data_IF_768944066503
#
_entry.id   IF_768944066503
#
_cell.length_a   1.000
_cell.length_b   1.000
_cell.length_c   1.000
_cell.angle_alpha   90.00
_cell.angle_beta   90.00
_cell.angle_gamma   90.00
#
_symmetry.space_group_name_H-M   'P 1'
#
loop_
_entity.id
_entity.type
_entity.pdbx_description
1 polymer ?
#
# COMPACT_ATOMS: atom_id res chain seq x y z
N UNK A 1 -49.82 29.11 14.15
CA UNK A 1 -48.64 29.21 14.50
C UNK A 1 -48.44 28.15 15.14
N UNK A 2 -47.38 27.08 14.77
CA UNK A 2 -47.16 26.08 15.49
C UNK A 2 -46.28 25.95 16.49
N UNK A 3 -45.93 25.33 17.42
CA UNK A 3 -45.29 25.10 18.39
C UNK A 3 -43.53 24.57 17.98
N UNK A 4 -42.72 25.80 18.41
CA UNK A 4 -41.35 25.32 17.81
C UNK A 4 -41.05 23.97 18.39
N UNK A 5 -40.65 22.92 17.82
CA UNK A 5 -39.78 21.69 18.91
C UNK A 5 -38.48 22.57 19.68
N UNK A 6 -38.35 21.63 20.71
CA UNK A 6 -37.19 22.33 21.19
C UNK A 6 -35.76 21.76 20.67
N UNK A 7 -34.44 22.28 20.81
CA UNK A 7 -33.53 21.97 19.78
C UNK A 7 -32.89 20.57 20.95
N UNK A 8 -33.37 19.23 20.52
CA UNK A 8 -32.67 18.23 21.79
C UNK A 8 -31.80 17.60 20.97
N UNK A 9 -30.17 17.91 20.91
CA UNK A 9 -29.99 17.18 20.69
C UNK A 9 -28.70 17.02 22.06
N UNK A 10 -28.35 16.08 23.19
CA UNK A 10 -27.24 16.12 23.51
C UNK A 10 -26.44 15.97 23.21
N UNK A 11 -24.84 16.29 23.54
CA UNK A 11 -23.82 16.37 22.86
C UNK A 11 -23.51 14.77 22.33
N UNK A 12 -23.71 14.70 21.41
CA UNK A 12 -23.12 13.68 20.62
C UNK A 12 -21.75 13.21 20.89
N UNK A 13 -20.89 14.19 21.39
CA UNK A 13 -19.63 13.64 21.41
C UNK A 13 -19.70 13.28 22.63
N UNK A 14 -18.36 12.15 22.49
CA UNK A 14 -17.88 11.46 23.77
C UNK A 14 -17.33 11.99 25.25
N UNK A 15 -17.77 11.80 26.42
CA UNK A 15 -17.16 12.18 27.25
C UNK A 15 -15.90 12.88 27.49
N UNK A 16 -14.83 14.11 27.99
CA UNK A 16 -14.19 14.61 27.67
C UNK A 16 -12.90 13.46 27.90
N UNK A 17 -13.22 12.97 29.11
CA UNK A 17 -12.20 12.04 29.45
C UNK A 17 -11.97 10.43 28.48
N UNK A 18 -13.24 10.49 27.96
CA UNK A 18 -13.00 8.79 27.45
C UNK A 18 -12.77 9.66 26.09
N UNK A 19 -12.42 10.50 25.78
CA UNK A 19 -11.88 11.15 24.32
C UNK A 19 -10.55 11.32 24.38
N UNK A 20 -10.19 11.70 25.67
CA UNK A 20 -8.62 11.56 26.14
C UNK A 20 -7.94 10.29 26.09
N UNK A 21 -8.71 9.55 26.89
CA UNK A 21 -8.26 7.90 26.96
C UNK A 21 -8.10 7.33 25.81
N UNK A 22 -8.90 7.46 24.81
CA UNK A 22 -8.77 7.13 23.39
C UNK A 22 -7.56 7.46 22.63
N UNK A 23 -7.88 8.58 22.69
CA UNK A 23 -6.43 9.26 21.92
C UNK A 23 -5.22 9.08 22.76
N UNK A 24 -4.89 8.46 23.89
CA UNK A 24 -3.67 7.89 24.26
C UNK A 24 -3.46 6.81 23.81
N UNK A 25 -4.31 5.97 23.48
CA UNK A 25 -4.24 4.67 22.91
C UNK A 25 -3.91 4.74 22.02
N UNK A 26 -4.45 5.34 20.59
CA UNK A 26 -3.70 5.59 19.13
C UNK A 26 -2.74 6.17 19.07
N UNK A 27 -2.58 7.67 20.00
CA UNK A 27 -0.82 8.25 19.39
C UNK A 27 0.15 7.29 19.47
N UNK A 28 0.88 6.37 20.12
CA UNK A 28 1.25 5.66 20.12
C UNK A 28 1.37 4.73 18.75
N UNK A 29 0.92 4.42 18.16
CA UNK A 29 0.43 3.36 16.81
C UNK A 29 0.08 4.01 15.41
N UNK A 30 -0.08 5.80 15.75
CA UNK A 30 -0.24 6.66 14.62
C UNK A 30 0.39 6.43 13.51
N UNK A 31 1.67 6.06 13.41
CA UNK A 31 2.48 5.82 12.36
C UNK A 31 2.26 4.59 11.16
N UNK A 32 1.66 3.88 12.09
CA UNK A 32 1.45 2.04 11.89
C UNK A 32 0.09 1.94 11.72
N UNK A 33 -0.66 3.20 11.71
CA UNK A 33 -2.08 2.85 10.83
C UNK A 33 -2.14 3.94 9.78
N UNK A 34 -0.77 4.93 9.32
CA UNK A 34 -0.88 5.85 8.16
C UNK A 34 -1.08 6.60 8.49
N UNK A 35 -1.36 7.43 9.87
CA UNK A 35 -1.29 8.82 10.13
C UNK A 35 -0.35 9.57 9.63
N UNK A 36 -0.68 10.65 8.33
CA UNK A 36 0.33 11.04 7.94
C UNK A 36 0.52 12.86 7.99
N UNK A 37 -0.77 13.04 8.83
CA UNK A 37 -1.13 14.69 9.38
C UNK A 37 0.06 15.32 10.21
N UNK A 38 0.37 16.36 10.42
CA UNK A 38 1.23 16.95 12.34
C UNK A 38 0.77 16.63 12.96
N UNK A 39 1.14 15.57 13.94
CA UNK A 39 0.81 15.24 14.83
C UNK A 39 0.50 16.20 16.22
N UNK A 40 1.66 16.95 16.24
CA UNK A 40 1.40 17.58 17.28
C UNK A 40 0.50 18.84 17.39
N UNK A 41 0.23 19.16 15.88
CA UNK A 41 -1.17 20.13 15.68
C UNK A 41 -2.66 19.43 15.81
N UNK A 42 -2.41 18.18 15.53
CA UNK A 42 -3.27 17.52 15.69
C UNK A 42 -3.89 17.10 17.41
N UNK A 43 -2.69 17.09 17.90
CA UNK A 43 -3.48 16.62 19.41
C UNK A 43 -3.76 18.16 20.02
N UNK A 44 -2.97 19.46 19.46
CA UNK A 44 -3.51 21.05 19.78
C UNK A 44 -5.14 21.08 19.76
N UNK A 45 -5.33 20.35 18.54
CA UNK A 45 -6.33 20.76 17.76
C UNK A 45 -7.94 19.92 18.96
N UNK A 46 -7.07 18.69 18.77
CA UNK A 46 -8.36 17.22 19.87
C UNK A 46 -8.23 17.53 21.37
N UNK A 47 -7.20 18.08 21.81
CA UNK A 47 -7.83 18.48 23.21
C UNK A 47 -8.34 19.70 23.47
N UNK A 48 -8.10 20.64 22.45
CA UNK A 48 -8.64 22.11 22.46
C UNK A 48 -9.72 22.26 23.68
N UNK A 49 -9.76 23.17 24.47
CA UNK A 49 -11.33 23.03 25.72
C UNK A 49 -12.25 23.79 25.16
N UNK A 50 -11.78 24.20 24.16
CA UNK A 50 -13.09 25.31 23.32
C UNK A 50 -13.64 24.34 21.94
N UNK A 51 -14.69 23.46 22.25
CA UNK A 51 -15.56 23.00 21.51
C UNK A 51 -16.23 23.50 20.15
N UNK A 52 -16.03 25.06 20.28
CA UNK A 52 -16.87 25.45 18.85
C UNK A 52 -15.05 25.55 18.20
N UNK A 53 -13.91 26.05 18.34
CA UNK A 53 -13.07 26.36 18.00
C UNK A 53 -12.58 24.63 17.37
N UNK A 54 -12.57 23.32 17.96
CA UNK A 54 -12.22 22.33 17.59
C UNK A 54 -13.06 22.19 16.37
N UNK A 55 -14.76 22.04 16.92
CA UNK A 55 -15.62 21.66 15.60
C UNK A 55 -15.25 22.58 14.27
N UNK A 56 -15.23 23.79 14.36
CA UNK A 56 -14.32 24.48 13.31
C UNK A 56 -13.11 24.15 12.48
N UNK A 57 -12.53 23.59 13.18
CA UNK A 57 -10.80 23.55 12.66
C UNK A 57 -10.84 21.51 12.36
N UNK A 58 -11.51 20.90 12.72
CA UNK A 58 -11.50 19.45 13.29
C UNK A 58 -12.40 18.39 12.57
N UNK A 59 -12.24 17.71 11.70
CA UNK A 59 -12.95 16.92 10.79
C UNK A 59 -13.37 16.15 11.86
N UNK A 60 -14.38 15.70 11.89
CA UNK A 60 -15.49 14.88 12.80
C UNK A 60 -15.30 13.70 12.07
N UNK A 61 -15.22 13.24 11.17
CA UNK A 61 -14.86 12.11 10.68
C UNK A 61 -13.22 11.63 11.12
N UNK A 62 -12.18 12.43 10.87
CA UNK A 62 -10.83 11.88 11.49
C UNK A 62 -11.19 11.63 12.90
N UNK A 63 -11.69 12.37 13.42
CA UNK A 63 -12.20 12.24 15.29
C UNK A 63 -12.62 10.69 15.62
N UNK A 64 -13.42 11.08 15.08
CA UNK A 64 -14.71 9.53 15.42
C UNK A 64 -13.60 8.24 14.46
N UNK A 65 -12.97 8.58 13.38
CA UNK A 65 -11.91 7.10 13.04
C UNK A 65 -10.98 7.45 13.90
N UNK A 66 -10.56 8.25 14.30
CA UNK A 66 -8.97 8.43 15.67
C UNK A 66 -9.64 7.18 16.59
N UNK A 67 -10.41 7.96 17.41
CA UNK A 67 -11.44 7.18 18.47
C UNK A 67 -11.87 5.80 18.63
N UNK A 68 -12.60 5.38 17.34
CA UNK A 68 -12.94 3.60 16.77
C UNK A 68 -11.88 3.11 17.28
N UNK A 69 -10.19 3.93 16.20
CA UNK A 69 -9.42 2.87 16.29
C UNK A 69 -8.01 3.01 17.34
N UNK A 70 -8.34 3.90 18.43
CA UNK A 70 -7.97 4.15 19.73
C UNK A 70 -8.72 2.80 20.58
N UNK A 71 -10.07 2.98 20.67
CA UNK A 71 -11.08 1.94 21.06
C UNK A 71 -10.86 0.12 20.87
N UNK A 72 -10.50 0.19 20.09
CA UNK A 72 -10.16 -1.13 19.04
C UNK A 72 -8.02 -1.28 19.72
N UNK A 73 -7.49 -0.54 19.31
CA UNK A 73 -6.15 -0.45 19.66
C UNK A 73 -5.66 -0.29 21.48
N UNK A 74 -6.54 -0.23 22.09
CA UNK A 74 -7.03 -0.26 23.54
C UNK A 74 -6.68 -2.07 24.56
N UNK A 75 -7.44 -2.91 23.75
CA UNK A 75 -7.99 -4.12 24.27
C UNK A 75 -8.51 -4.22 25.47
N UNK A 76 -9.23 -3.29 26.07
CA UNK A 76 -10.23 -2.84 26.76
C UNK A 76 -11.37 -3.08 26.71
N UNK A 77 -11.95 -4.18 27.39
CA UNK A 77 -13.43 -4.63 26.88
C UNK A 77 -14.50 -3.34 26.84
N UNK A 78 -14.39 -2.50 27.71
CA UNK A 78 -15.37 -1.54 27.99
C UNK A 78 -15.13 -0.82 27.12
N UNK A 79 -14.27 -0.47 26.45
CA UNK A 79 -13.47 0.36 25.34
C UNK A 79 -14.21 -0.18 23.80
N UNK A 80 -13.98 -1.36 23.85
CA UNK A 80 -13.90 -1.90 22.69
C UNK A 80 -15.48 -1.81 22.19
N UNK A 81 -16.29 -1.93 23.25
CA UNK A 81 -17.44 -1.71 22.96
C UNK A 81 -18.25 -0.79 22.37
N UNK A 82 -17.83 0.41 22.78
CA UNK A 82 -17.38 1.78 21.64
C UNK A 82 -17.23 1.52 20.17
N UNK A 83 -16.75 0.70 19.60
CA UNK A 83 -16.20 0.81 18.36
C UNK A 83 -17.31 1.12 17.38
N UNK A 84 -18.32 0.43 17.83
CA UNK A 84 -19.71 -0.22 16.19
C UNK A 84 -20.10 1.12 16.18
N UNK A 85 -20.60 1.95 17.02
CA UNK A 85 -20.77 3.19 17.18
C UNK A 85 -20.01 4.36 16.89
N UNK A 86 -19.24 4.26 17.57
CA UNK A 86 -17.86 5.29 16.67
C UNK A 86 -17.34 5.21 15.42
N UNK A 87 -17.34 3.88 14.53
CA UNK A 87 -17.63 3.32 13.01
C UNK A 87 -18.45 4.26 12.55
N UNK A 88 -19.42 4.14 12.73
CA UNK A 88 -20.59 4.18 12.36
C UNK A 88 -20.91 6.21 12.01
N UNK A 89 -20.48 6.44 12.86
CA UNK A 89 -20.53 8.16 13.20
C UNK A 89 -19.55 8.27 12.28
N UNK A 90 -18.15 7.69 12.67
CA UNK A 90 -17.21 7.63 11.47
C UNK A 90 -17.58 8.41 10.02
N UNK A 91 -18.17 7.22 9.51
CA UNK A 91 -18.76 7.01 8.24
C UNK A 91 -19.68 7.83 7.59
N UNK A 92 -20.56 8.33 8.49
CA UNK A 92 -21.48 9.11 8.42
C UNK A 92 -21.05 10.67 8.16
N UNK A 93 -20.16 11.01 9.45
CA UNK A 93 -19.22 12.04 9.12
C UNK A 93 -18.35 12.31 7.96
N UNK A 94 -17.72 10.89 7.49
CA UNK A 94 -16.97 11.39 6.03
C UNK A 94 -17.89 12.14 4.82
N UNK A 95 -19.38 11.45 4.96
CA UNK A 95 -19.91 12.12 4.35
C UNK A 95 -20.34 12.94 4.16
N UNK A 96 -20.58 13.36 5.25
CA UNK A 96 -21.25 15.09 5.63
C UNK A 96 -20.22 15.89 5.34
N UNK A 97 -18.79 15.67 5.23
CA UNK A 97 -17.35 16.63 5.38
C UNK A 97 -17.49 16.97 4.28
N UNK A 98 -17.71 15.79 2.76
CA UNK A 98 -17.68 15.40 1.57
C UNK A 98 -19.27 16.65 0.73
N UNK A 99 -20.55 16.35 1.14
CA UNK A 99 -21.59 17.12 1.15
C UNK A 99 -21.73 18.59 0.87
N UNK A 100 -20.66 19.09 2.40
CA UNK A 100 -20.71 20.36 2.95
C UNK A 100 -19.90 21.57 2.53
N UNK A 101 -20.13 22.70 2.91
CA UNK A 101 -19.03 23.52 2.40
C UNK A 101 -17.39 23.68 3.37
N UNK A 102 -16.48 23.36 2.54
CA UNK A 102 -15.11 22.92 2.92
C UNK A 102 -14.99 23.98 4.23
N UNK A 103 -14.68 23.47 5.90
CA UNK A 103 -13.99 24.45 7.00
C UNK A 103 -12.80 24.12 7.27
N UNK A 104 -12.41 23.01 6.32
CA UNK A 104 -10.66 22.64 7.11
C UNK A 104 -10.57 21.98 5.48
N UNK A 105 -8.85 22.09 5.59
CA UNK A 105 -8.22 21.04 4.65
C UNK A 105 -8.94 19.62 4.46
N UNK A 106 -8.68 19.30 2.83
CA UNK A 106 -9.48 18.46 2.25
C UNK A 106 -8.38 16.91 3.33
N UNK A 107 -7.20 17.15 3.29
CA UNK A 107 -6.52 15.98 4.02
C UNK A 107 -6.61 15.57 5.29
N UNK A 108 -7.69 16.64 5.75
CA UNK A 108 -8.00 15.57 7.24
C UNK A 108 -9.19 14.16 7.14
N UNK A 109 -9.70 15.22 6.03
CA UNK A 109 -10.98 13.85 5.27
C UNK A 109 -10.43 12.32 4.76
N UNK A 110 -8.99 13.33 3.70
CA UNK A 110 -8.48 12.56 3.46
C UNK A 110 -7.29 10.83 4.12
N UNK A 111 -7.01 11.43 5.52
CA UNK A 111 -6.60 11.19 6.68
C UNK A 111 -7.86 10.65 7.86
N UNK A 112 -9.24 10.80 7.61
CA UNK A 112 -10.09 9.89 7.91
C UNK A 112 -10.64 8.46 6.86
N UNK A 113 -10.22 8.47 5.73
CA UNK A 113 -10.77 7.60 5.00
C UNK A 113 -9.73 6.48 5.51
N UNK A 114 -8.14 6.81 5.23
CA UNK A 114 -6.81 6.25 5.28
C UNK A 114 -6.97 5.39 6.48
N UNK A 115 -7.66 5.96 7.94
CA UNK A 115 -7.75 5.61 8.62
C UNK A 115 -8.93 4.34 9.31
N UNK A 116 -9.61 4.15 8.34
CA UNK A 116 -10.86 3.97 8.14
C UNK A 116 -10.72 2.68 7.04
N UNK A 117 -10.01 2.86 5.80
CA UNK A 117 -9.76 1.37 5.55
C UNK A 117 -8.53 0.93 5.81
N UNK A 118 -8.12 1.55 6.94
CA UNK A 118 -6.67 0.46 7.39
C UNK A 118 -7.62 -0.47 8.43
N UNK A 119 -8.24 0.14 9.31
CA UNK A 119 -9.42 -0.30 10.45
C UNK A 119 -9.93 -1.52 9.59
N UNK A 120 -10.37 -1.40 8.96
CA UNK A 120 -11.43 -2.48 8.39
C UNK A 120 -10.42 -3.48 7.52
N UNK A 121 -9.74 -3.33 7.04
CA UNK A 121 -8.42 -4.26 6.43
C UNK A 121 -8.12 -4.70 7.97
N UNK A 122 -7.65 -3.96 9.15
CA UNK A 122 -7.23 -5.12 10.33
C UNK A 122 -7.90 -5.83 10.49
N UNK A 123 -9.30 -5.72 10.92
CA UNK A 123 -10.83 -6.75 11.46
C UNK A 123 -10.99 -7.54 10.20
N UNK A 124 -10.75 -7.53 8.86
CA UNK A 124 -10.94 -8.51 7.69
C UNK A 124 -11.83 -8.41 7.04
N UNK A 125 -12.40 -7.09 6.92
CA UNK A 125 -13.81 -6.26 6.49
C UNK A 125 -13.47 -5.89 5.14
N UNK A 126 -12.56 -6.52 4.21
CA UNK A 126 -12.06 -6.17 3.08
C UNK A 126 -12.93 -5.29 2.22
N UNK A 127 -14.09 -5.51 1.61
CA UNK A 127 -14.75 -5.23 0.82
C UNK A 127 -14.97 -3.37 1.78
N UNK A 128 -15.26 -3.23 2.93
CA UNK A 128 -15.41 -1.86 3.38
C UNK A 128 -14.08 -1.28 3.11
N UNK A 129 -13.34 -1.91 3.57
CA UNK A 129 -11.77 -1.32 3.55
C UNK A 129 -11.16 -1.11 2.11
N UNK A 130 -11.53 -1.76 0.68
CA UNK A 130 -10.97 -1.31 -0.35
C UNK A 130 -12.28 0.14 -0.68
N UNK A 131 -13.47 0.06 0.12
CA UNK A 131 -14.02 1.38 -0.24
C UNK A 131 -13.86 2.54 -0.18
N UNK A 132 -13.37 2.56 1.59
CA UNK A 132 -12.53 3.12 1.92
C UNK A 132 -11.00 4.03 1.33
N UNK A 133 -10.48 3.17 0.69
CA UNK A 133 -9.44 3.18 0.35
C UNK A 133 -9.32 3.46 -1.30
N UNK A 134 -10.26 3.15 -1.78
CA UNK A 134 -10.58 4.00 -3.04
C UNK A 134 -11.70 5.38 -3.13
N UNK A 135 -11.84 5.85 -2.09
CA UNK A 135 -12.79 7.28 -1.86
C UNK A 135 -11.45 7.75 -1.44
N UNK A 136 -10.41 7.44 -0.73
CA UNK A 136 -8.74 7.93 -0.29
C UNK A 136 -8.48 8.01 -2.01
N UNK A 137 -8.21 7.58 -2.45
CA UNK A 137 -7.38 7.52 -4.30
C UNK A 137 -8.38 8.60 -4.56
N UNK A 138 -9.89 8.39 -5.01
CA UNK A 138 -10.22 9.58 -5.46
C UNK A 138 -10.03 10.85 -5.33
N UNK A 139 -10.35 11.18 -3.59
CA UNK A 139 -9.64 12.14 -3.40
C UNK A 139 -8.68 12.96 -3.60
N UNK A 140 -7.72 11.98 -3.16
CA UNK A 140 -6.10 12.55 -3.37
C UNK A 140 -5.99 13.20 -5.26
N UNK A 141 -6.59 12.20 -5.89
CA UNK A 141 -6.49 12.38 -7.32
C UNK A 141 -7.63 14.02 -7.84
N UNK A 142 -8.47 14.09 -7.13
CA UNK A 142 -9.60 15.07 -7.39
C UNK A 142 -8.99 16.65 -6.33
N UNK A 143 -8.14 16.36 -5.78
CA UNK A 143 -7.36 17.45 -5.31
C UNK A 143 -5.87 17.53 -6.04
N UNK A 144 -5.88 17.17 -6.74
CA UNK A 144 -4.80 16.79 -7.38
C UNK A 144 -3.25 17.02 -7.00
N UNK A 145 -3.27 16.18 -6.01
CA UNK A 145 -2.12 15.97 -4.87
C UNK A 145 -1.09 15.15 -5.75
N UNK A 146 -1.15 14.63 -6.39
CA UNK A 146 -0.12 13.73 -7.53
C UNK A 146 0.54 14.63 -8.45
N UNK A 147 0.07 16.18 -8.67
CA UNK A 147 0.74 16.76 -8.83
C UNK A 147 1.15 18.23 -8.70
N UNK A 148 1.83 18.25 -7.60
CA UNK A 148 2.00 19.18 -6.10
C UNK A 148 3.00 20.01 -7.05
N UNK A 149 4.22 19.56 -7.40
CA UNK A 149 5.21 20.60 -8.24
C UNK A 149 4.31 21.12 -9.55
N UNK A 150 4.03 20.51 -10.24
CA UNK A 150 2.93 21.45 -11.32
C UNK A 150 2.38 22.20 -11.16
N UNK A 151 1.39 22.13 -9.63
CA UNK A 151 0.61 23.73 -9.33
C UNK A 151 1.64 24.65 -9.08
N UNK A 152 2.71 24.55 -8.19
CA UNK A 152 3.31 25.27 -7.86
C UNK A 152 4.55 25.89 -8.85
N UNK A 153 4.59 25.50 -9.98
CA UNK A 153 5.43 26.04 -11.04
C UNK A 153 3.87 26.98 -12.00
N UNK A 154 2.75 26.63 -12.01
CA UNK A 154 2.15 27.30 -13.04
C UNK A 154 0.99 28.54 -12.32
N UNK A 155 1.46 29.04 -10.83
CA UNK A 155 0.35 30.00 -10.34
C UNK A 155 1.17 30.71 -9.61
N UNK A 156 1.51 31.73 -10.87
CA UNK A 156 1.46 33.56 -10.24
C UNK A 156 0.14 33.57 -10.32
N UNK A 157 -0.87 32.97 -9.99
CA UNK A 157 -2.30 33.04 -10.21
C UNK A 157 -3.18 31.87 -9.61
N UNK A 158 -2.98 31.09 -8.34
CA UNK A 158 -3.78 30.50 -7.81
C UNK A 158 -5.58 30.82 -7.50
N UNK A 159 -6.04 30.32 -7.73
CA UNK A 159 -7.56 30.89 -7.36
C UNK A 159 -7.44 30.31 -5.66
N UNK A 160 -6.89 29.45 -4.97
CA UNK A 160 -6.69 29.11 -4.02
C UNK A 160 -5.71 30.18 -3.11
N UNK A 161 -5.76 31.38 -3.28
CA UNK A 161 -5.20 32.46 -2.44
C UNK A 161 -4.73 32.82 -1.02
N UNK A 162 -3.92 31.70 -0.46
CA UNK A 162 -3.66 31.42 0.67
C UNK A 162 -1.88 31.08 0.66
N UNK A 163 -0.79 31.53 0.63
CA UNK A 163 0.75 31.07 0.71
C UNK A 163 0.58 29.87 1.60
N UNK A 164 0.80 28.57 1.13
CA UNK A 164 0.48 27.30 1.66
C UNK A 164 1.82 27.21 2.77
N UNK A 165 1.56 26.62 3.71
CA UNK A 165 2.21 26.44 4.80
C UNK A 165 2.78 25.49 4.75
N UNK A 166 4.26 25.55 4.58
CA UNK A 166 5.14 24.34 4.80
C UNK A 166 4.77 23.23 5.00
N UNK A 167 3.94 23.42 6.15
CA UNK A 167 3.53 21.95 6.89
C UNK A 167 2.05 21.68 5.92
N UNK A 168 1.55 22.46 5.44
CA UNK A 168 0.72 21.99 4.65
C UNK A 168 0.75 21.33 3.25
N UNK A 169 1.70 21.80 2.84
CA UNK A 169 2.66 21.65 1.62
C UNK A 169 2.83 20.07 2.06
N UNK A 170 3.99 20.11 3.06
CA UNK A 170 3.76 18.80 3.67
C UNK A 170 3.18 17.29 3.85
N UNK A 171 2.31 17.76 4.62
CA UNK A 171 0.76 16.88 4.74
C UNK A 171 0.26 16.40 3.71
N UNK A 172 0.45 17.41 2.45
CA UNK A 172 0.00 16.94 1.08
C UNK A 172 0.77 15.91 0.56
N UNK A 173 1.86 16.18 0.65
CA UNK A 173 2.88 15.06 -0.23
C UNK A 173 2.91 13.76 0.66
N UNK A 174 2.73 13.99 2.08
CA UNK A 174 2.54 12.66 2.80
C UNK A 174 1.44 11.99 2.43
N UNK A 175 0.32 12.92 2.66
CA UNK A 175 -0.94 11.75 2.21
C UNK A 175 -1.24 10.83 1.00
N UNK A 176 -0.45 12.35 -0.39
CA UNK A 176 -0.02 11.40 -1.85
C UNK A 176 0.09 9.57 -1.23
N UNK A 177 1.51 9.44 -0.90
CA UNK A 177 2.75 9.04 -0.51
C UNK A 177 1.72 7.89 0.43
N UNK A 178 0.96 8.32 1.32
CA UNK A 178 0.24 7.37 2.12
C UNK A 178 -1.01 6.95 1.26
N UNK A 179 -1.58 7.11 0.92
CA UNK A 179 -2.68 6.63 -0.05
C UNK A 179 -2.21 5.44 -1.33
N UNK A 180 -1.04 6.47 -2.35
CA UNK A 180 -0.56 5.20 -2.67
C UNK A 180 0.26 4.00 -2.08
N UNK A 181 0.43 4.20 -1.48
CA UNK A 181 1.57 2.93 -0.52
C UNK A 181 0.56 1.89 0.24
N UNK A 182 -1.13 2.62 0.65
CA UNK A 182 -1.94 1.76 0.97
C UNK A 182 -2.40 0.91 -0.47
N UNK A 183 -3.04 1.69 -1.44
CA UNK A 183 -3.63 0.99 -2.79
C UNK A 183 -2.57 -0.23 -3.44
N UNK A 184 -1.30 0.56 -3.24
CA UNK A 184 -0.38 -0.60 -3.59
C UNK A 184 -0.28 -1.83 -3.32
N UNK A 185 -0.26 -1.50 -1.72
CA UNK A 185 -0.29 -3.01 -0.87
C UNK A 185 -1.34 -3.62 -1.12
N UNK A 186 -2.74 -3.57 -1.12
CA UNK A 186 -3.56 -3.83 -1.22
C UNK A 186 -4.03 -4.60 -2.41
N UNK A 187 -3.49 -4.13 -3.43
CA UNK A 187 -3.72 -4.33 -5.44
C UNK A 187 -2.85 -5.87 -5.22
N UNK A 188 -1.90 -6.06 -4.32
CA UNK A 188 -0.84 -7.00 -4.14
C UNK A 188 -2.01 -8.40 -3.52
N UNK A 189 -2.08 -7.77 -2.28
CA UNK A 189 -3.14 -9.05 -1.67
C UNK A 189 -4.06 -9.16 -2.30
N UNK A 190 -4.95 -8.88 -2.83
CA UNK A 190 -6.38 -8.68 -3.33
C UNK A 190 -6.04 -9.48 -4.82
N UNK A 191 -4.76 -9.10 -5.61
CA UNK A 191 -4.61 -9.74 -7.00
C UNK A 191 -5.54 -8.73 -7.84
N UNK A 192 -5.91 -7.62 -7.35
CA UNK A 192 -6.68 -6.37 -7.94
C UNK A 192 -5.65 -6.15 -9.22
N UNK A 193 -6.03 -5.18 -9.96
CA UNK A 193 -4.92 -4.13 -10.42
C UNK A 193 -5.25 -2.62 -9.46
N UNK A 194 -4.51 -1.77 -9.60
CA UNK A 194 -3.84 -0.23 -9.33
C UNK A 194 -4.86 0.64 -9.96
N UNK A 195 -5.56 1.42 -9.01
CA UNK A 195 -6.77 2.43 -9.02
C UNK A 195 -5.38 3.73 -9.95
N UNK A 196 -4.36 3.80 -9.56
CA UNK A 196 -3.06 4.74 -9.43
C UNK A 196 -1.64 4.54 -10.14
N UNK A 197 -1.93 4.82 -11.57
CA UNK A 197 -0.87 5.02 -12.64
C UNK A 197 0.32 5.45 -12.06
N UNK A 198 1.69 4.70 -12.02
CA UNK A 198 2.77 4.98 -11.74
C UNK A 198 3.35 6.20 -12.69
N UNK A 199 2.50 6.40 -14.38
CA UNK A 199 3.65 7.20 -14.71
C UNK A 199 3.06 8.96 -14.63
N UNK A 200 1.93 9.43 -14.02
CA UNK A 200 1.75 10.88 -14.22
C UNK A 200 1.90 11.30 -12.67
N UNK A 201 3.25 11.31 -12.30
CA UNK A 201 3.30 11.52 -10.37
C UNK A 201 4.04 12.01 -10.33
N UNK A 202 4.23 13.85 -10.06
CA UNK A 202 5.20 14.61 -9.75
C UNK A 202 5.71 15.06 -8.51
N UNK A 203 4.52 14.78 -7.61
CA UNK A 203 4.64 14.60 -5.93
C UNK A 203 6.26 14.40 -5.57
N UNK A 204 6.80 14.94 -4.73
CA UNK A 204 8.21 15.00 -4.11
C UNK A 204 8.22 13.65 -3.60
N UNK A 205 9.19 13.03 -3.31
CA UNK A 205 9.01 12.02 -1.78
C UNK A 205 8.75 12.47 -0.82
N UNK A 206 8.45 11.85 0.05
CA UNK A 206 8.40 12.52 1.63
C UNK A 206 9.72 12.73 2.06
N UNK A 207 10.34 14.13 2.43
CA UNK A 207 11.40 14.20 3.14
C UNK A 207 11.37 13.62 4.82
N UNK A 208 12.08 12.88 5.28
CA UNK A 208 11.90 12.41 6.71
C UNK A 208 11.84 14.20 7.58
N UNK A 209 10.93 14.35 8.02
CA UNK A 209 10.83 15.61 8.71
C UNK A 209 12.02 16.02 9.78
N UNK A 210 13.34 15.45 10.35
CA UNK A 210 14.25 15.05 10.36
C UNK A 210 15.50 15.14 10.01
N UNK A 211 15.32 14.38 8.72
CA UNK A 211 16.91 13.93 7.86
C UNK A 211 16.94 15.49 6.77
N UNK A 212 16.44 16.96 6.86
CA UNK A 212 17.20 18.21 6.64
C UNK A 212 18.93 18.30 5.81
N UNK A 213 19.46 17.54 7.13
CA UNK A 213 20.48 18.08 7.35
C UNK A 213 21.91 16.85 7.07
N UNK A 214 21.14 15.86 6.78
CA UNK A 214 22.48 14.59 6.58
C UNK A 214 21.84 13.66 5.67
N UNK A 215 21.94 13.86 4.51
CA UNK A 215 21.78 13.47 3.28
C UNK A 215 23.48 13.38 2.80
N UNK A 216 23.97 12.08 3.72
CA UNK A 216 25.41 11.33 2.71
C UNK A 216 24.64 10.26 1.77
N UNK A 217 24.60 10.67 0.61
CA UNK A 217 24.11 10.55 -0.94
C UNK A 217 24.66 8.19 -0.26
N UNK A 218 23.99 7.25 0.18
CA UNK A 218 24.05 6.65 0.20
C UNK A 218 24.58 5.32 -1.40
N UNK A 219 25.73 4.92 -0.93
CA UNK A 219 26.40 4.70 -2.43
C UNK A 219 25.65 4.03 -3.80
N UNK A 220 25.92 4.53 -4.82
CA UNK A 220 25.07 4.61 -6.10
C UNK A 220 24.60 2.43 -5.95
N UNK A 221 23.63 2.28 -6.02
CA UNK A 221 22.92 1.23 -6.02
C UNK A 221 23.33 0.47 -7.27
N UNK A 222 24.58 -0.29 -7.69
CA UNK A 222 25.17 -1.08 -9.09
C UNK A 222 24.09 -2.55 -9.31
N UNK A 223 23.15 -2.17 -9.88
CA UNK A 223 22.64 -3.10 -10.20
C UNK A 223 21.33 -2.64 -11.54
N UNK A 224 20.72 -2.99 -12.10
CA UNK A 224 19.41 -3.38 -12.85
C UNK A 224 18.09 -3.27 -11.90
N UNK A 225 17.13 -2.42 -12.42
CA UNK A 225 15.88 -2.37 -11.43
C UNK A 225 14.74 -3.90 -10.76
N UNK A 226 15.17 -4.41 -11.59
CA UNK A 226 14.51 -6.10 -11.49
C UNK A 226 15.74 -6.48 -10.51
N UNK A 227 17.12 -6.92 -10.30
CA UNK A 227 18.16 -7.00 -9.69
C UNK A 227 18.23 -6.56 -8.30
N UNK A 228 17.64 -5.17 -8.42
CA UNK A 228 17.52 -4.13 -6.84
C UNK A 228 16.44 -4.85 -6.31
N UNK A 229 15.19 -5.54 -6.81
CA UNK A 229 13.70 -5.98 -6.34
C UNK A 229 14.23 -6.60 -5.90
N UNK A 230 15.06 -7.72 -6.43
CA UNK A 230 15.57 -9.34 -5.88
C UNK A 230 16.29 -9.16 -4.80
N UNK A 231 17.19 -8.34 -5.08
CA UNK A 231 18.11 -7.81 -3.51
C UNK A 231 17.52 -7.25 -2.76
N UNK A 232 16.61 -6.73 -2.76
CA UNK A 232 16.06 -6.51 -1.70
C UNK A 232 14.58 -6.99 -1.17
N UNK A 233 13.98 -7.84 -1.47
CA UNK A 233 13.02 -8.85 -1.34
C UNK A 233 14.33 -10.07 -0.83
N UNK A 234 15.14 -10.29 -0.96
CA UNK A 234 16.27 -11.64 0.03
C UNK A 234 16.34 -10.80 0.95
N UNK A 235 16.86 -9.60 1.35
CA UNK A 235 17.28 -9.03 2.61
C UNK A 235 15.80 -8.87 3.57
N UNK A 236 14.95 -8.41 2.80
CA UNK A 236 13.22 -8.48 4.06
C UNK A 236 13.50 -9.93 4.53
N UNK A 237 13.38 -11.57 3.36
CA UNK A 237 12.93 -12.31 3.90
C UNK A 237 13.68 -12.98 4.87
N UNK A 238 15.01 -12.35 4.85
CA UNK A 238 15.94 -12.78 5.47
C UNK A 238 15.86 -12.32 7.16
N UNK A 239 16.00 -11.37 7.01
CA UNK A 239 14.81 -10.35 8.46
C UNK A 239 13.69 -11.24 9.10
N UNK A 240 12.73 -11.56 8.13
CA UNK A 240 11.25 -12.02 8.79
C UNK A 240 11.84 -13.17 9.97
N UNK A 241 12.93 -13.84 9.56
CA UNK A 241 13.61 -15.05 10.12
C UNK A 241 13.79 -15.18 11.60
N UNK A 242 14.29 -13.94 11.80
CA UNK A 242 14.64 -13.15 12.89
C UNK A 242 14.02 -11.95 13.93
N UNK A 243 12.96 -11.86 13.31
CA UNK A 243 12.24 -11.24 14.51
C UNK A 243 11.02 -11.75 15.69
N UNK A 244 10.90 -11.82 16.58
CA UNK A 244 10.65 -12.22 17.58
C UNK A 244 9.28 -11.89 17.60
N UNK A 245 8.60 -12.79 17.20
CA UNK A 245 6.77 -12.65 16.75
C UNK A 245 5.95 -12.51 17.79
N UNK A 246 6.54 -13.05 18.50
CA UNK A 246 5.87 -12.89 19.69
C UNK A 246 5.35 -11.41 21.24
N UNK A 247 6.18 -10.71 20.34
CA UNK A 247 6.25 -9.50 21.08
C UNK A 247 5.73 -8.22 20.51
N UNK A 248 4.84 -8.58 19.78
CA UNK A 248 4.20 -7.77 18.40
C UNK A 248 2.55 -7.65 18.98
N UNK A 249 2.35 -6.90 19.98
CA UNK A 249 1.28 -6.18 19.89
C UNK A 249 -0.07 -5.96 18.84
N UNK A 250 0.69 -5.67 17.91
CA UNK A 250 0.35 -4.69 16.74
C UNK A 250 0.64 -5.44 15.56
N UNK A 251 0.60 -5.23 14.32
CA UNK A 251 1.16 -5.71 12.95
C UNK A 251 0.16 -4.48 11.89
N UNK A 252 1.27 -3.78 11.63
CA UNK A 252 0.33 -2.93 10.63
C UNK A 252 -0.16 -3.81 9.56
N UNK A 253 -1.29 -3.63 8.62
CA UNK A 253 -1.82 -3.72 7.85
C UNK A 253 -1.02 -4.16 6.46
N UNK A 254 0.33 -2.61 6.18
CA UNK A 254 0.34 -2.80 5.13
C UNK A 254 1.77 -4.17 5.17
N UNK A 255 2.18 -4.52 6.24
CA UNK A 255 3.31 -5.75 6.38
C UNK A 255 2.40 -7.10 5.51
N UNK A 256 1.16 -7.20 5.96
CA UNK A 256 0.76 -8.49 4.81
C UNK A 256 1.25 -8.36 3.36
N UNK A 257 0.70 -7.07 2.87
CA UNK A 257 1.07 -6.84 1.28
C UNK A 257 2.85 -6.85 0.95
N UNK A 258 3.33 -5.74 1.91
CA UNK A 258 4.86 -6.04 1.61
C UNK A 258 5.79 -7.64 1.42
N UNK A 259 5.04 -8.36 2.62
CA UNK A 259 5.62 -9.83 2.23
C UNK A 259 4.92 -10.50 1.25
N UNK A 260 3.59 -10.50 1.04
CA UNK A 260 3.57 -10.92 -0.30
C UNK A 260 3.94 -10.74 -1.83
N UNK A 261 4.00 -8.85 -1.54
CA UNK A 261 5.56 -8.46 -2.56
C UNK A 261 6.43 -9.27 -2.38
N UNK A 262 7.09 -9.61 -1.34
CA UNK A 262 8.75 -10.05 -1.26
C UNK A 262 8.83 -11.44 -2.02
N UNK A 263 7.42 -12.12 -1.14
CA UNK A 263 7.39 -13.77 -2.03
C UNK A 263 7.03 -13.90 -3.18
N UNK A 264 6.15 -12.96 -3.94
CA UNK A 264 6.06 -12.80 -5.11
C UNK A 264 7.23 -12.48 -6.06
N UNK A 265 7.95 -11.71 -5.77
CA UNK A 265 9.18 -11.56 -6.35
C UNK A 265 10.44 -12.89 -6.40
N UNK A 266 10.28 -13.19 -5.46
CA UNK A 266 11.35 -14.27 -4.81
C UNK A 266 10.87 -15.59 -6.21
N UNK A 267 9.44 -15.75 -5.72
CA UNK A 267 8.61 -16.83 -6.79
C UNK A 267 9.20 -16.59 -8.51
N UNK A 268 9.11 -15.11 -8.67
CA UNK A 268 9.38 -14.92 -10.07
C UNK A 268 10.84 -15.33 -10.48
N UNK A 269 11.70 -15.05 -9.97
CA UNK A 269 13.18 -15.27 -9.67
C UNK A 269 13.73 -16.33 -9.87
N UNK A 270 12.51 -17.72 -9.62
CA UNK A 270 13.08 -19.11 -9.79
C UNK A 270 12.36 -19.59 -10.95
N UNK A 271 11.61 -18.73 -11.50
CA UNK A 271 10.89 -19.49 -12.83
C UNK A 271 12.11 -19.41 -14.13
N UNK A 272 13.06 -18.50 -14.28
CA UNK A 272 14.04 -18.88 -15.37
C UNK A 272 14.80 -19.94 -15.57
N UNK A 273 15.16 -20.60 -16.70
CA UNK A 273 15.78 -21.89 -16.78
C UNK A 273 17.23 -21.95 -16.25
N UNK A 274 18.06 -20.60 -16.25
CA UNK A 274 19.40 -20.60 -16.00
C UNK A 274 20.20 -20.08 -14.79
N UNK A 275 19.07 -20.22 -13.68
CA UNK A 275 19.43 -20.44 -12.36
C UNK A 275 20.04 -21.79 -11.74
N UNK A 276 21.43 -21.24 -11.52
CA UNK A 276 22.24 -21.97 -10.67
C UNK A 276 21.08 -23.09 -9.57
N UNK A 277 21.28 -24.76 -9.17
CA UNK A 277 20.21 -25.26 -8.51
C UNK A 277 20.43 -24.54 -6.92
N UNK A 278 21.69 -24.15 -6.51
CA UNK A 278 22.29 -24.08 -5.22
C UNK A 278 21.44 -22.36 -4.80
N UNK A 279 21.61 -21.87 -5.71
CA UNK A 279 20.77 -20.67 -5.86
C UNK A 279 19.12 -21.00 -5.71
N UNK A 280 18.43 -21.16 -6.22
CA UNK A 280 17.40 -21.81 -6.47
C UNK A 280 16.86 -22.37 -5.09
N UNK A 281 17.98 -23.41 -4.33
CA UNK A 281 17.76 -23.79 -3.35
C UNK A 281 17.70 -22.68 -1.85
N UNK A 282 18.93 -21.36 -1.93
CA UNK A 282 18.78 -20.80 -1.10
C UNK A 282 17.05 -19.68 -1.69
N UNK A 283 16.81 -19.88 -2.48
CA UNK A 283 15.57 -18.66 -2.67
C UNK A 283 14.33 -19.39 -2.05
N UNK A 284 14.29 -20.74 -2.83
CA UNK A 284 13.15 -21.51 -2.26
C UNK A 284 13.31 -21.28 -0.21
N UNK A 285 14.69 -21.70 0.22
CA UNK A 285 14.39 -21.26 2.06
C UNK A 285 14.41 -19.78 2.12
N UNK A 286 14.39 -19.15 1.28
CA UNK A 286 13.72 -17.61 1.59
C UNK A 286 12.18 -17.40 1.67
N UNK A 287 11.51 -18.17 0.70
CA UNK A 287 10.12 -18.28 0.71
C UNK A 287 9.31 -18.84 1.75
N UNK A 288 10.07 -20.00 1.61
CA UNK A 288 9.70 -21.17 3.03
C UNK A 288 9.78 -20.28 4.48
N UNK A 289 10.71 -19.88 4.72
CA UNK A 289 10.59 -18.69 5.88
C UNK A 289 9.73 -17.62 6.07
N UNK A 290 10.12 -16.79 5.25
CA UNK A 290 8.87 -16.10 4.77
C UNK A 290 7.60 -16.07 4.96
N UNK A 291 6.82 -17.37 4.21
CA UNK A 291 5.45 -18.13 4.24
C UNK A 291 5.61 -18.59 6.06
N UNK A 292 6.60 -19.34 6.41
CA UNK A 292 6.44 -19.54 7.91
C UNK A 292 6.30 -18.75 8.76
N UNK A 293 6.69 -17.02 8.33
CA UNK A 293 6.55 -16.13 9.21
C UNK A 293 4.88 -15.26 9.24
N UNK A 294 4.37 -15.61 8.06
CA UNK A 294 2.84 -15.25 7.80
C UNK A 294 2.25 -16.42 8.07
N UNK A 295 2.34 -17.14 8.28
CA UNK A 295 1.52 -17.89 8.72
C UNK A 295 1.68 -18.15 10.34
N UNK A 296 2.77 -17.77 11.22
CA UNK A 296 2.12 -17.14 12.16
C UNK A 296 1.55 -16.13 12.58
N UNK A 297 1.64 -14.72 11.80
CA UNK A 297 0.82 -13.41 12.24
C UNK A 297 -0.66 -13.81 11.11
N UNK A 298 -0.13 -14.82 10.59
CA UNK A 298 -2.24 -15.10 10.62
C UNK A 298 -3.07 -15.15 11.69
N UNK A 299 -2.59 -15.75 12.58
CA UNK A 299 -3.60 -15.65 13.86
C UNK A 299 -3.48 -14.56 14.25
N UNK A 300 -3.30 -13.37 14.55
CA UNK A 300 -3.36 -12.56 14.70
C UNK A 300 -3.98 -11.09 13.94
N UNK A 301 -3.40 -11.36 12.62
CA UNK A 301 -4.06 -10.64 11.44
C UNK A 301 -4.88 -11.04 10.28
N UNK A 302 -6.20 -10.80 10.19
CA UNK A 302 -6.75 -11.61 9.26
C UNK A 302 -6.19 -11.59 7.51
N UNK A 303 -5.59 -10.58 6.91
CA UNK A 303 -5.01 -10.32 6.04
C UNK A 303 -3.63 -10.64 5.99
N UNK A 304 -3.03 -10.71 7.03
CA UNK A 304 -1.71 -12.12 6.82
C UNK A 304 -2.19 -13.66 6.58
N UNK A 305 -3.53 -14.07 7.13
CA UNK A 305 -4.21 -15.28 7.25
C UNK A 305 -4.77 -15.48 4.96
N UNK A 306 -4.57 -14.23 4.42
CA UNK A 306 -5.29 -14.37 3.42
C UNK A 306 -4.01 -14.32 2.69
N UNK A 307 -2.82 -13.21 3.00
CA UNK A 307 -1.59 -13.16 1.82
C UNK A 307 -0.61 -14.37 2.03
N UNK A 308 -0.61 -15.13 3.09
CA UNK A 308 -0.31 -16.62 3.43
C UNK A 308 -0.83 -18.00 2.22
N UNK A 309 -2.70 -17.67 2.08
CA UNK A 309 -2.92 -18.57 1.12
C UNK A 309 -2.95 -18.09 -0.11
N UNK A 310 -2.71 -16.70 -0.50
CA UNK A 310 -2.91 -16.22 -1.95
C UNK A 310 -1.02 -16.40 -2.14
N UNK A 311 -0.20 -16.50 -1.75
CA UNK A 311 1.22 -17.01 -1.48
C UNK A 311 1.32 -18.24 -1.83
N UNK A 312 0.78 -19.34 -0.80
CA UNK A 312 0.80 -20.67 -0.58
C UNK A 312 0.30 -21.05 -1.93
N UNK A 313 -0.81 -20.63 -2.45
CA UNK A 313 -1.17 -21.09 -3.94
C UNK A 313 -0.43 -20.68 -4.88
N UNK A 314 0.45 -19.26 -5.03
CA UNK A 314 1.11 -18.81 -6.11
C UNK A 314 2.32 -19.64 -5.97
N UNK A 315 3.26 -20.22 -4.87
CA UNK A 315 3.96 -21.31 -4.38
C UNK A 315 3.91 -22.53 -5.36
N UNK A 316 2.28 -23.19 -4.87
CA UNK A 316 1.85 -24.58 -5.49
C UNK A 316 1.75 -24.13 -7.19
N UNK A 317 1.48 -23.27 -7.63
CA UNK A 317 1.30 -22.87 -9.33
C UNK A 317 2.78 -23.28 -9.64
N UNK A 318 3.77 -22.58 -9.45
CA UNK A 318 5.09 -22.35 -9.87
C UNK A 318 5.68 -23.67 -9.54
N UNK A 319 5.31 -24.42 -8.62
CA UNK A 319 5.96 -25.98 -8.43
C UNK A 319 5.43 -26.53 -9.56
N UNK A 320 4.61 -26.71 -9.86
CA UNK A 320 3.78 -27.46 -10.91
C UNK A 320 3.99 -26.87 -11.90
N UNK A 321 4.16 -25.28 -12.17
CA UNK A 321 5.07 -25.22 -13.74
C UNK A 321 6.44 -25.40 -13.58
N UNK A 322 7.49 -25.46 -13.29
CA UNK A 322 8.71 -25.94 -13.17
C UNK A 322 8.37 -27.46 -13.36
N UNK A 323 7.74 -28.28 -13.14
CA UNK A 323 7.61 -29.59 -12.97
C UNK A 323 7.33 -30.09 -14.53
N UNK A 324 6.47 -28.88 -15.34
CA UNK A 324 5.49 -29.38 -16.68
C UNK A 324 6.82 -28.83 -17.78
N UNK A 325 7.37 -27.75 -17.29
CA UNK A 325 8.81 -27.29 -17.79
C UNK A 325 9.84 -28.52 -17.84
N UNK A 326 10.10 -29.17 -17.14
CA UNK A 326 11.01 -30.45 -16.80
C UNK A 326 10.79 -31.59 -17.72
N UNK A 327 9.44 -31.47 -17.35
CA UNK A 327 8.65 -32.97 -18.71
C UNK A 327 8.07 -32.06 -19.72
N UNK A 328 8.36 -31.24 -20.22
CA UNK A 328 8.68 -31.19 -21.79
C UNK A 328 10.03 -31.10 -22.09
N UNK A 329 10.70 -30.53 -21.54
CA UNK A 329 12.58 -30.54 -22.11
C UNK A 329 12.74 -31.83 -22.10
N UNK A 330 12.01 -32.99 -21.25
CA UNK A 330 12.93 -34.01 -21.09
C UNK A 330 11.99 -35.03 -22.47
N UNK A 331 10.60 -34.57 -22.44
CA UNK A 331 9.71 -35.24 -24.03
C UNK A 331 10.55 -34.44 -25.45
N UNK A 332 10.91 -33.21 -25.16
CA UNK A 332 11.70 -32.88 -26.54
C UNK A 332 12.78 -33.25 -26.83
N UNK A 333 13.95 -34.18 -25.27
CA UNK A 333 15.05 -34.51 -25.78
C UNK A 333 15.31 -36.13 -25.66
N UNK A 334 13.74 -36.86 -25.25
CA UNK A 334 13.81 -37.74 -25.80
C UNK A 334 13.47 -38.30 -27.17
N UNK A 335 12.48 -37.25 -27.49
CA UNK A 335 12.23 -37.13 -28.87
C UNK A 335 13.76 -36.78 -30.05
N UNK A 336 14.31 -35.89 -29.59
CA UNK A 336 15.19 -35.88 -30.48
C UNK A 336 16.64 -36.97 -30.39
N UNK A 337 16.08 -37.62 -29.04
CA UNK A 337 17.08 -39.21 -29.48
C UNK A 337 16.79 -40.47 -30.09
N UNK A 338 15.35 -40.22 -30.15
CA UNK A 338 14.62 -41.36 -30.65
C UNK A 338 14.80 -41.07 -32.59
N UNK A 339 15.26 -40.03 -33.09
CA UNK A 339 15.34 -39.57 -34.53
C UNK A 339 16.67 -39.78 -34.91
N UNK A 340 18.04 -40.44 -34.28
CA UNK A 340 19.26 -40.83 -34.36
C UNK A 340 19.84 -42.17 -34.68
N UNK A 341 18.47 -43.16 -34.89
CA UNK A 341 19.07 -44.21 -35.71
C UNK A 341 18.22 -44.55 -36.90
N UNK A 342 18.36 -44.11 -38.39
CA UNK A 342 18.21 -44.79 -39.01
C UNK A 342 18.74 -43.66 -40.80
N UNK A 343 19.99 -45.07 -41.09
CA UNK A 343 20.43 -44.62 -42.53
C UNK A 343 21.22 -43.78 -43.17
N UNK A 344 22.66 -43.69 -43.01
CA UNK A 344 23.70 -43.14 -43.67
C UNK A 344 23.69 -43.50 -45.55
N UNK A 345 23.09 -42.71 -45.82
CA UNK A 345 23.70 -42.62 -47.35
C UNK A 345 24.15 -40.96 -47.86
N UNK A 346 25.14 -40.58 -48.57
CA UNK A 346 25.64 -39.50 -49.13
C UNK A 346 25.01 -38.79 -50.28
N UNK A 347 24.48 -38.06 -50.74
CA UNK A 347 24.39 -36.91 -51.61
C UNK A 347 24.77 -35.60 -51.71
N UNK A 348 25.09 -35.26 -52.70
CA UNK A 348 25.62 -33.85 -52.63
C UNK A 348 24.57 -32.88 -52.71
N UNK A 349 25.15 -31.59 -52.81
CA UNK A 349 24.47 -29.84 -53.71
C UNK A 349 22.72 -29.86 -52.90
N UNK A 350 22.97 -28.74 -52.66
CA UNK A 350 22.34 -27.48 -53.00
C UNK A 350 22.28 -26.48 -51.92
N UNK A 351 23.33 -24.87 -52.16
CA UNK A 351 23.34 -23.52 -51.37
C UNK A 351 21.59 -22.96 -51.66
N UNK A 352 21.33 -22.08 -50.82
CA UNK A 352 20.27 -21.11 -50.84
C UNK A 352 18.74 -21.61 -50.28
N UNK A 353 18.74 -21.00 -48.93
CA UNK A 353 17.47 -20.38 -48.57
C UNK A 353 17.45 -20.43 -47.10
N UNK A 354 17.50 -19.41 -46.15
CA UNK A 354 17.12 -19.32 -44.96
C UNK A 354 15.33 -18.35 -44.98
N UNK A 355 14.73 -19.07 -44.05
CA UNK A 355 13.86 -17.96 -43.53
C UNK A 355 13.88 -17.20 -42.27
N UNK A 356 14.23 -16.00 -42.63
CA UNK A 356 13.86 -15.28 -41.15
C UNK A 356 12.82 -15.43 -40.29
N UNK A 357 12.70 -15.60 -39.16
CA UNK A 357 11.63 -15.87 -38.24
C UNK A 357 11.25 -13.97 -37.72
N UNK A 358 10.05 -13.55 -38.35
CA UNK A 358 9.79 -12.16 -37.96
C UNK A 358 8.87 -12.75 -36.22
N UNK A 359 9.77 -11.99 -35.75
CA UNK A 359 8.84 -11.43 -34.37
C UNK A 359 8.30 -10.01 -34.48
N UNK A 360 7.06 -9.96 -34.60
CA UNK A 360 6.53 -8.53 -34.28
C UNK A 360 6.58 -8.17 -32.84
N UNK A 361 7.25 -7.00 -32.61
CA UNK A 361 7.40 -6.65 -31.42
C UNK A 361 6.34 -4.97 -31.25
N UNK A 362 4.90 -4.83 -31.66
CA UNK A 362 4.09 -3.47 -31.50
C UNK A 362 4.43 -2.95 -30.71
N UNK A 363 4.92 -1.66 -30.93
CA UNK A 363 3.78 -0.50 -30.18
C UNK A 363 4.60 0.08 -29.26
N UNK A 364 5.83 0.88 -29.43
CA UNK A 364 6.24 1.86 -28.39
C UNK A 364 6.26 3.03 -29.28
N UNK A 365 5.20 4.20 -29.05
CA UNK A 365 5.55 5.87 -29.35
C UNK A 365 6.81 6.44 -29.19
N UNK A 366 7.87 7.08 -29.97
CA UNK A 366 8.97 7.66 -30.08
C UNK A 366 8.25 9.28 -30.30
N UNK A 367 8.50 10.12 -28.81
CA UNK A 367 8.06 11.11 -29.40
C UNK A 367 9.42 12.17 -29.62
N UNK A 368 9.90 12.44 -30.69
CA UNK A 368 11.04 13.13 -30.68
C UNK A 368 10.91 14.53 -31.22
N UNK A 369 11.43 15.70 -30.75
CA UNK A 369 11.05 16.56 -31.47
C UNK A 369 11.62 16.90 -32.46
N UNK A 370 11.28 18.13 -33.30
CA UNK A 370 11.50 18.64 -34.21
C UNK A 370 11.47 20.41 -33.83
N UNK A 371 12.56 21.28 -33.35
CA UNK A 371 12.23 22.89 -33.41
C UNK A 371 12.51 23.47 -34.77
N UNK A 372 11.74 24.63 -35.32
CA UNK A 372 12.14 25.25 -35.68
C UNK A 372 11.27 26.56 -34.86
#
# INVERSE_FOLDING_TARGET
MFPANPPSTPSDDPPTELAQTLLQHFLPHADQVGFFLHKQRFIALATSPDARYRAANLSRALLYAVYSYGAHLSCIEALTAHVPALLNRAVEAVSADLGGPRRYPLTQTIQAEVILANYFFCVGRQLEGRYHCSAAVALVLSAQLHKIRSLSTSDSHSPLGQPLDRIEEGQSINAFWTVFAIDKGWCVASGSPSQLDGSNIDTPWPLDMEESDHLELAPEATGTLPERCVNAAKAAAALVGQVNLQQLDYVDPILAPLWTIVVRILIARIQPLGLLDGERDRIRGLIKKAVAGMARFSQVSPLMAMAETSVAGACRRSVRAVKRGRATSTSVVQQHDSVSARDVAPSEMDMTTRPELIIDVGGIPNFQGRGQ
#
